data_IF_321347632567
#
_entry.id   IF_321347632567
#
_cell.length_a   1.000
_cell.length_b   1.000
_cell.length_c   1.000
_cell.angle_alpha   90.00
_cell.angle_beta   90.00
_cell.angle_gamma   90.00
#
_symmetry.space_group_name_H-M   'P 1'
#
loop_
_entity.id
_entity.type
_entity.pdbx_description
1 polymer ?
#
# COMPACT_ATOMS: atom_id res chain seq x y z
N UNK A 1 -22.75 4.06 -13.81
CA UNK A 1 -22.25 4.93 -13.97
C UNK A 1 -21.82 5.38 -15.11
N UNK A 2 -22.44 6.41 -15.46
CA UNK A 2 -22.26 7.24 -17.04
C UNK A 2 -20.90 8.09 -17.00
N UNK A 3 -20.15 8.19 -18.60
CA UNK A 3 -19.10 8.88 -18.88
C UNK A 3 -19.13 10.46 -18.35
N UNK A 4 -19.93 10.85 -18.77
CA UNK A 4 -20.78 12.60 -17.86
C UNK A 4 -20.23 12.28 -16.51
N UNK A 5 -20.53 11.17 -15.14
CA UNK A 5 -20.13 10.95 -14.23
C UNK A 5 -18.82 10.75 -13.46
N UNK A 6 -18.33 10.05 -14.22
CA UNK A 6 -16.42 9.78 -14.60
C UNK A 6 -15.83 11.13 -14.80
N UNK A 7 -16.20 11.81 -15.59
CA UNK A 7 -15.51 12.81 -16.20
C UNK A 7 -15.69 13.99 -14.87
N UNK A 8 -16.87 14.48 -14.29
CA UNK A 8 -17.48 14.96 -13.03
C UNK A 8 -16.55 14.72 -11.97
N UNK A 9 -16.58 13.97 -11.69
CA UNK A 9 -15.76 12.90 -10.33
C UNK A 9 -14.40 13.25 -11.06
N UNK A 10 -13.49 13.35 -11.81
CA UNK A 10 -12.50 13.68 -12.65
C UNK A 10 -12.40 15.32 -12.31
N UNK A 11 -13.20 16.24 -12.64
CA UNK A 11 -12.95 17.11 -12.41
C UNK A 11 -12.88 17.74 -11.27
N UNK A 12 -13.52 16.84 -10.29
CA UNK A 12 -13.56 17.06 -8.88
C UNK A 12 -12.49 16.98 -8.02
N UNK A 13 -11.61 16.00 -8.29
CA UNK A 13 -10.61 15.83 -7.81
C UNK A 13 -9.45 16.41 -8.17
N UNK A 14 -8.92 16.49 -9.04
CA UNK A 14 -8.17 17.90 -9.86
C UNK A 14 -8.63 18.87 -9.29
N UNK A 15 -9.36 19.62 -8.79
CA UNK A 15 -9.59 20.77 -8.26
C UNK A 15 -9.10 20.93 -7.21
N UNK A 16 -8.90 19.82 -6.29
CA UNK A 16 -8.24 19.98 -4.91
C UNK A 16 -9.06 20.35 -3.47
N UNK A 17 -10.10 20.35 -4.08
CA UNK A 17 -11.27 20.60 -2.93
C UNK A 17 -11.19 18.98 -1.90
N UNK A 18 -11.33 19.61 -0.78
CA UNK A 18 -11.88 17.94 -0.08
C UNK A 18 -12.48 17.22 -0.38
N UNK A 19 -12.73 15.87 -0.32
CA UNK A 19 -13.50 14.67 -0.50
C UNK A 19 -14.72 14.58 0.22
N UNK A 20 -15.37 14.33 -0.86
CA UNK A 20 -16.65 13.20 -0.29
C UNK A 20 -16.08 11.70 -0.01
N UNK A 21 -16.88 11.31 0.90
CA UNK A 21 -17.02 9.91 0.91
C UNK A 21 -16.87 8.80 -0.39
N UNK A 22 -17.44 9.71 -1.36
CA UNK A 22 -17.50 9.29 -2.95
C UNK A 22 -16.75 9.49 -3.59
N UNK A 23 -16.41 10.48 -3.52
CA UNK A 23 -15.17 11.18 -4.71
C UNK A 23 -14.06 10.01 -3.90
N UNK A 24 -13.53 10.21 -2.34
CA UNK A 24 -12.70 9.31 -1.88
C UNK A 24 -12.58 7.82 -2.67
N UNK A 25 -13.76 6.96 -2.38
CA UNK A 25 -13.80 5.85 -2.80
C UNK A 25 -13.51 5.58 -4.28
N UNK A 26 -13.98 6.96 -5.17
CA UNK A 26 -13.79 6.85 -6.82
C UNK A 26 -12.15 7.09 -6.86
N UNK A 27 -11.04 7.98 -5.86
CA UNK A 27 -10.21 8.22 -6.13
C UNK A 27 -9.20 7.09 -5.43
N UNK A 28 -9.68 5.82 -4.86
CA UNK A 28 -8.93 4.84 -4.26
C UNK A 28 -9.49 3.83 -5.12
N UNK A 29 -10.18 3.82 -6.18
CA UNK A 29 -10.56 2.67 -6.81
C UNK A 29 -11.23 1.52 -6.09
N UNK A 30 -12.26 2.08 -5.05
CA UNK A 30 -12.77 1.04 -4.34
C UNK A 30 -14.62 1.33 -4.10
N UNK A 31 -14.99 0.30 -4.00
CA UNK A 31 -16.36 0.36 -3.67
C UNK A 31 -17.12 1.36 -2.85
N UNK A 32 -17.37 2.46 -3.10
CA UNK A 32 -18.08 3.42 -2.22
C UNK A 32 -18.78 2.55 -0.89
N UNK A 33 -19.30 1.65 -0.50
CA UNK A 33 -19.92 1.01 0.34
C UNK A 33 -18.74 -0.08 1.33
N UNK A 34 -17.25 -0.03 0.74
CA UNK A 34 -16.25 -0.35 1.57
C UNK A 34 -15.11 1.26 2.02
N UNK A 35 -15.74 2.01 1.04
CA UNK A 35 -14.60 2.89 1.89
C UNK A 35 -14.75 3.98 3.38
N UNK A 36 -15.96 3.64 4.26
CA UNK A 36 -16.04 3.61 6.09
C UNK A 36 -15.16 2.43 6.45
N UNK A 37 -15.02 1.72 5.76
CA UNK A 37 -13.82 0.39 6.76
C UNK A 37 -12.40 0.55 6.38
N UNK A 38 -11.89 1.43 5.34
CA UNK A 38 -10.53 1.76 4.73
C UNK A 38 -10.46 2.52 4.92
N UNK A 39 -11.21 4.08 5.45
CA UNK A 39 -10.75 5.27 5.79
C UNK A 39 -9.75 5.09 7.27
N UNK A 40 -10.55 4.09 8.10
CA UNK A 40 -9.49 4.16 9.64
C UNK A 40 -8.50 3.14 9.52
N UNK A 41 -8.49 2.26 8.44
CA UNK A 41 -7.20 1.44 8.20
C UNK A 41 -6.00 2.15 7.59
N UNK A 42 -6.45 3.23 6.86
CA UNK A 42 -5.28 4.09 6.46
C UNK A 42 -5.10 5.49 7.55
N UNK A 43 -5.87 5.56 8.51
CA UNK A 43 -5.24 6.83 9.73
C UNK A 43 -6.14 7.76 8.29
N UNK A 44 -7.83 7.53 7.84
CA UNK A 44 -8.16 9.03 6.99
C UNK A 44 -9.30 9.20 8.07
N UNK A 45 -9.15 10.56 8.64
CA UNK A 45 -9.75 11.06 9.45
C UNK A 45 -10.63 12.44 8.96
N UNK A 46 -12.07 12.12 8.83
CA UNK A 46 -12.59 13.08 7.92
C UNK A 46 -12.33 14.24 8.91
N UNK A 47 -12.21 15.52 8.39
CA UNK A 47 -12.77 17.06 9.16
C UNK A 47 -14.55 17.10 8.64
N UNK A 48 -15.01 16.51 9.75
CA UNK A 48 -16.82 16.88 9.75
C UNK A 48 -17.48 16.00 8.46
N UNK A 49 -17.58 16.19 7.02
CA UNK A 49 -18.15 14.91 6.36
C UNK A 49 -16.92 14.72 4.78
N UNK A 50 -15.78 15.55 5.03
CA UNK A 50 -15.21 15.91 3.91
C UNK A 50 -13.61 15.30 4.28
N UNK A 51 -12.69 14.70 3.35
CA UNK A 51 -11.69 14.33 3.63
C UNK A 51 -10.47 15.41 2.86
N UNK A 52 -9.86 15.81 3.61
CA UNK A 52 -9.23 17.01 3.45
C UNK A 52 -7.72 16.25 2.34
N UNK A 53 -7.25 16.87 1.24
CA UNK A 53 -6.03 16.35 0.54
C UNK A 53 -4.36 16.25 1.46
N UNK A 54 -4.94 16.78 2.33
CA UNK A 54 -3.62 16.59 3.52
C UNK A 54 -3.35 15.69 3.96
N UNK A 55 -4.33 15.17 4.58
CA UNK A 55 -4.63 13.46 5.23
C UNK A 55 -4.21 12.46 4.29
N UNK A 56 -4.80 12.97 2.74
CA UNK A 56 -4.46 11.41 1.73
C UNK A 56 -3.09 11.67 1.65
N UNK A 57 -2.75 12.81 0.90
CA UNK A 57 -0.97 12.56 0.58
C UNK A 57 -0.45 11.99 1.34
N UNK A 58 -0.53 12.28 2.55
CA UNK A 58 0.61 11.52 3.50
C UNK A 58 0.11 10.15 3.99
N UNK A 59 -1.33 9.88 4.39
CA UNK A 59 -1.81 8.62 4.64
C UNK A 59 -1.97 7.23 3.58
N UNK A 60 -2.00 8.09 2.03
CA UNK A 60 -2.24 7.18 0.87
C UNK A 60 -0.91 7.30 -0.02
N UNK A 61 -0.53 8.28 -0.07
CA UNK A 61 0.96 8.92 -1.18
C UNK A 61 1.72 9.04 -0.22
N UNK A 62 2.22 8.54 0.96
CA UNK A 62 3.29 9.03 1.69
C UNK A 62 4.16 10.09 1.24
N UNK A 63 3.53 11.36 0.89
CA UNK A 63 4.11 12.72 0.78
C UNK A 63 3.59 14.00 1.25
N UNK A 64 3.09 15.03 1.00
CA UNK A 64 2.74 16.35 1.23
C UNK A 64 2.73 16.72 0.25
N UNK A 65 1.16 17.59 -0.86
CA UNK A 65 1.13 17.58 -1.80
C UNK A 65 2.09 19.41 -2.23
N UNK A 66 2.50 19.97 -1.12
CA UNK A 66 3.18 21.31 -0.76
C UNK A 66 4.62 21.35 -1.75
N UNK A 67 5.11 19.56 -0.92
CA UNK A 67 6.06 19.50 -1.84
C UNK A 67 6.41 19.47 -3.46
N UNK A 68 5.35 19.08 -3.88
CA UNK A 68 5.40 18.34 -5.02
C UNK A 68 5.40 19.36 -6.48
N UNK A 69 4.93 20.97 -6.62
CA UNK A 69 5.26 21.75 -7.09
C UNK A 69 7.05 22.11 -7.37
N UNK A 70 7.42 21.58 -6.06
CA UNK A 70 9.13 22.42 -6.54
C UNK A 70 10.47 20.63 -7.00
N UNK A 71 9.43 19.95 -6.44
CA UNK A 71 9.20 18.17 -6.75
C UNK A 71 9.58 17.95 -8.59
N UNK A 72 8.22 18.90 -9.16
CA UNK A 72 8.07 18.80 -10.63
C UNK A 72 9.39 19.57 -11.06
N UNK A 73 9.91 20.72 -10.53
CA UNK A 73 11.06 21.47 -11.63
C UNK A 73 12.03 20.61 -11.46
N UNK A 74 12.59 20.00 -10.37
CA UNK A 74 13.65 19.20 -10.14
C UNK A 74 13.95 18.07 -10.98
N UNK A 75 12.32 17.75 -11.07
CA UNK A 75 12.17 16.35 -11.87
C UNK A 75 12.47 16.46 -13.51
N UNK A 76 11.86 17.67 -13.86
CA UNK A 76 12.16 18.55 -15.29
C UNK A 76 13.56 18.91 -15.90
N UNK A 77 14.45 19.22 -14.29
CA UNK A 77 15.57 19.57 -14.43
C UNK A 77 16.52 17.88 -14.82
N UNK A 78 16.20 17.09 -14.37
CA UNK A 78 17.05 15.70 -14.27
C UNK A 78 16.40 15.13 -15.50
N UNK A 79 15.02 15.04 -15.77
CA UNK A 79 14.78 14.38 -16.54
C UNK A 79 14.66 15.30 -18.14
N UNK A 80 15.54 16.16 -18.30
CA UNK A 80 14.98 17.21 -19.72
C UNK A 80 14.29 16.89 -20.92
N UNK A 81 14.92 15.71 -21.13
CA UNK A 81 13.80 15.01 -22.46
C UNK A 81 13.29 14.06 -22.08
N UNK A 82 12.48 14.11 -21.18
CA UNK A 82 10.90 13.80 -20.73
C UNK A 82 9.85 14.33 -21.76
N UNK A 83 9.13 13.82 -22.27
CA UNK A 83 8.00 14.33 -22.51
C UNK A 83 6.66 14.76 -21.96
N UNK A 84 7.00 13.46 -21.11
CA UNK A 84 5.60 12.98 -20.28
C UNK A 84 6.04 14.59 -19.12
N UNK A 85 6.79 14.38 -18.62
CA UNK A 85 7.04 15.43 -17.30
C UNK A 85 7.42 16.83 -18.10
N UNK A 86 7.62 17.32 -19.14
CA UNK A 86 7.86 18.51 -19.92
C UNK A 86 6.18 18.86 -19.67
N UNK A 87 5.72 17.79 -20.18
CA UNK A 87 3.78 18.11 -20.29
C UNK A 87 2.82 18.12 -19.46
N UNK A 88 3.23 17.88 -18.01
CA UNK A 88 2.75 18.45 -16.79
C UNK A 88 2.77 19.78 -16.16
N UNK A 89 2.09 20.31 -16.22
CA UNK A 89 1.31 21.49 -15.36
C UNK A 89 1.51 21.43 -14.06
N UNK A 90 1.09 20.74 -13.37
CA UNK A 90 0.60 20.41 -12.09
C UNK A 90 0.78 18.76 -11.58
N UNK A 91 1.87 18.36 -10.80
CA UNK A 91 2.47 17.77 -10.22
C UNK A 91 0.92 17.05 -9.24
N UNK A 92 0.73 17.93 -8.51
CA UNK A 92 -0.41 17.39 -7.37
C UNK A 92 -1.92 16.77 -8.52
N UNK A 93 -2.62 17.53 -8.91
CA UNK A 93 -3.27 17.59 -10.00
C UNK A 93 -3.37 15.84 -10.32
N UNK A 94 -2.29 15.49 -11.54
CA UNK A 94 -1.91 14.34 -11.65
C UNK A 94 -1.86 13.28 -10.95
N UNK A 95 -1.18 13.30 -9.42
CA UNK A 95 -1.95 12.44 -8.70
C UNK A 95 -3.21 12.37 -7.69
N UNK A 96 -3.59 13.94 -7.95
CA UNK A 96 -4.97 13.52 -7.85
C UNK A 96 -6.30 12.35 -8.24
N UNK A 97 -5.33 12.20 -9.48
CA UNK A 97 -6.67 11.43 -10.44
C UNK A 97 -6.37 9.95 -10.16
N UNK A 98 -8.03 9.34 -10.07
CA UNK A 98 -7.64 7.65 -9.78
C UNK A 98 -7.34 7.06 -9.65
N UNK A 99 -6.70 6.39 -8.09
CA UNK A 99 -5.46 5.36 -8.44
C UNK A 99 -5.92 3.92 -9.69
N UNK A 100 -5.23 3.16 -9.92
CA UNK A 100 -5.59 2.19 -10.99
C UNK A 100 -5.28 0.55 -10.39
N UNK A 101 -5.88 -0.10 -10.24
CA UNK A 101 -5.76 -1.45 -9.66
C UNK A 101 -5.01 -2.42 -10.15
N UNK A 102 -4.25 -3.62 -9.57
CA UNK A 102 -2.98 -4.26 -10.93
C UNK A 102 -3.40 -4.93 -12.20
N UNK A 103 -4.55 -4.76 -11.95
CA UNK A 103 -5.19 -5.09 -13.30
C UNK A 103 -4.82 -4.58 -14.63
N UNK A 104 -5.09 -3.22 -14.61
CA UNK A 104 -5.23 -2.14 -15.11
C UNK A 104 -3.60 -1.67 -15.36
N UNK A 105 -2.93 -1.84 -14.41
CA UNK A 105 -1.38 -1.75 -14.34
C UNK A 105 -0.75 -2.43 -15.08
N UNK A 106 -0.93 -3.97 -14.79
CA UNK A 106 -0.40 -4.97 -15.30
C UNK A 106 -0.66 -4.55 -17.39
N UNK A 107 -1.87 -4.04 -17.67
CA UNK A 107 -2.43 -4.12 -18.79
C UNK A 107 -1.60 -3.37 -19.80
N UNK A 108 -1.25 -1.65 -18.95
CA UNK A 108 -0.56 -1.16 -19.22
C UNK A 108 0.93 -1.18 -19.36
N UNK A 109 1.54 -1.96 -18.69
CA UNK A 109 2.83 -3.11 -18.96
C UNK A 109 2.91 -3.54 -20.29
N UNK A 110 2.10 -4.04 -20.66
CA UNK A 110 1.63 -5.39 -21.90
C UNK A 110 1.93 -6.57 -21.25
N UNK A 111 1.59 -6.96 -20.18
CA UNK A 111 1.38 -8.32 -19.31
C UNK A 111 0.19 -8.42 -18.53
N UNK A 112 0.06 -10.16 -18.73
CA UNK A 112 -1.33 -10.65 -18.40
C UNK A 112 -1.14 -10.74 -16.76
N UNK A 113 -2.00 -9.82 -15.76
CA UNK A 113 -1.77 -9.70 -14.48
C UNK A 113 -1.50 -10.94 -13.76
N UNK A 114 -2.35 -12.49 -14.53
CA UNK A 114 -2.03 -13.52 -13.26
C UNK A 114 -0.73 -14.12 -13.76
N UNK A 115 -0.21 -13.70 -14.87
CA UNK A 115 1.04 -14.21 -14.71
C UNK A 115 2.44 -13.38 -14.08
N UNK A 116 1.87 -11.52 -14.24
CA UNK A 116 3.11 -10.98 -13.29
C UNK A 116 2.69 -11.34 -11.61
N UNK A 117 1.67 -11.29 -11.63
CA UNK A 117 1.20 -11.55 -9.74
C UNK A 117 2.20 -12.62 -9.27
N UNK A 118 1.89 -13.67 -10.17
CA UNK A 118 2.71 -15.16 -10.09
C UNK A 118 4.57 -14.88 -10.02
N UNK A 119 5.02 -14.12 -10.67
CA UNK A 119 6.54 -13.45 -10.84
C UNK A 119 6.58 -12.94 -9.72
N UNK A 120 6.15 -11.59 -9.63
CA UNK A 120 6.05 -10.93 -8.13
C UNK A 120 6.47 -11.75 -7.18
N UNK A 121 5.32 -12.60 -6.99
CA UNK A 121 4.72 -13.71 -5.29
C UNK A 121 6.19 -14.49 -5.78
N UNK A 122 7.03 -14.82 -6.40
CA UNK A 122 7.84 -15.33 -6.83
C UNK A 122 9.36 -14.87 -6.55
N UNK A 123 9.74 -13.48 -6.46
CA UNK A 123 10.47 -13.02 -6.33
C UNK A 123 11.42 -12.48 -7.37
N UNK A 124 11.20 -13.49 -8.55
CA UNK A 124 11.38 -13.50 -9.96
C UNK A 124 11.38 -11.43 -10.86
N UNK A 125 10.81 -11.12 -10.68
CA UNK A 125 10.43 -9.57 -10.62
C UNK A 125 9.92 -8.91 -9.48
N UNK A 126 10.55 -7.42 -9.25
CA UNK A 126 10.17 -6.51 -8.84
C UNK A 126 9.78 -5.25 -9.65
N UNK A 127 8.69 -4.32 -8.80
CA UNK A 127 8.18 -3.49 -9.32
C UNK A 127 9.04 -2.12 -8.92
N UNK A 128 9.33 -0.90 -10.23
CA UNK A 128 9.71 -0.26 -9.75
C UNK A 128 9.31 1.19 -9.29
N UNK A 129 8.35 0.82 -8.58
CA UNK A 129 7.18 1.76 -8.34
C UNK A 129 6.13 1.53 -7.13
N UNK A 130 6.07 1.89 -6.19
CA UNK A 130 5.58 1.74 -4.25
C UNK A 130 4.23 0.99 -4.98
N UNK A 131 4.10 -0.01 -4.10
CA UNK A 131 2.48 -0.63 -4.03
C UNK A 131 2.26 0.17 -3.06
N UNK A 132 0.28 0.67 -3.26
CA UNK A 132 -0.08 1.14 -2.11
C UNK A 132 -1.50 -0.17 -1.65
N UNK A 133 -0.90 -0.50 -0.74
CA UNK A 133 -1.88 -1.84 0.15
C UNK A 133 -2.84 -0.99 0.47
N UNK A 134 -3.90 -1.79 -0.14
CA UNK A 134 -5.52 -1.19 0.20
C UNK A 134 -6.32 -2.60 1.05
N UNK A 135 -5.62 -3.54 1.22
CA UNK A 135 -6.03 -4.96 2.12
C UNK A 135 -5.24 -5.90 1.89
N UNK A 136 -5.93 -7.07 2.02
CA UNK A 136 -5.15 -8.83 1.64
C UNK A 136 -4.89 -9.03 0.27
N UNK A 137 -5.76 -8.33 -0.67
CA UNK A 137 -5.87 -8.51 -1.86
C UNK A 137 -5.90 -7.26 -2.98
N UNK A 138 -5.81 -6.17 -2.75
CA UNK A 138 -6.12 -4.76 -3.01
C UNK A 138 -4.78 -3.74 -3.58
N UNK A 139 -4.66 -4.45 -4.13
CA UNK A 139 -3.04 -3.92 -4.73
C UNK A 139 -3.71 -2.37 -5.53
N UNK A 140 -3.03 -1.34 -5.49
CA UNK A 140 -3.29 0.07 -6.05
C UNK A 140 -1.59 0.91 -6.22
N UNK A 141 -2.36 1.84 -7.67
CA UNK A 141 -0.89 2.21 -7.92
C UNK A 141 -1.00 3.41 -8.78
N UNK A 142 -0.45 4.72 -8.53
CA UNK A 142 -0.53 5.87 -9.12
C UNK A 142 -0.19 5.43 -10.69
N UNK A 143 -1.22 6.15 -11.63
CA UNK A 143 -1.45 6.33 -13.06
C UNK A 143 0.16 6.91 -13.66
N UNK A 144 0.49 8.11 -12.95
CA UNK A 144 1.19 8.86 -13.43
C UNK A 144 2.84 7.97 -13.64
N UNK A 145 3.07 7.08 -11.90
CA UNK A 145 4.34 6.81 -12.13
C UNK A 145 4.48 5.58 -13.01
N UNK A 146 3.07 4.44 -13.19
CA UNK A 146 3.14 3.58 -14.03
C UNK A 146 3.52 3.77 -15.76
N UNK A 147 2.86 5.35 -16.00
CA UNK A 147 3.18 5.81 -17.62
C UNK A 147 4.52 6.20 -17.67
N UNK A 148 4.87 6.84 -16.57
CA UNK A 148 6.56 7.31 -16.90
C UNK A 148 7.01 6.07 -16.42
N UNK A 149 7.26 5.04 -16.02
CA UNK A 149 8.11 4.07 -16.30
C UNK A 149 8.14 3.18 -17.26
N UNK A 150 6.53 2.47 -17.55
CA UNK A 150 5.94 2.21 -19.09
C UNK A 150 6.73 2.96 -20.03
N UNK A 151 6.64 4.58 -20.78
CA UNK A 151 7.19 4.88 -21.74
C UNK A 151 8.48 5.43 -21.53
N UNK A 152 9.46 6.17 -20.52
CA UNK A 152 10.65 6.72 -20.13
C UNK A 152 11.23 6.03 -19.41
N UNK A 153 10.81 5.02 -18.70
CA UNK A 153 11.50 3.74 -17.68
C UNK A 153 11.83 5.05 -16.48
N UNK A 154 11.17 6.16 -16.33
CA UNK A 154 11.77 7.35 -15.19
C UNK A 154 11.35 6.48 -13.93
N UNK A 155 11.46 5.90 -12.90
CA UNK A 155 11.10 6.04 -11.11
C UNK A 155 10.72 7.03 -10.39
N UNK A 156 9.71 7.80 -10.42
CA UNK A 156 9.09 8.65 -9.51
C UNK A 156 9.89 8.19 -7.89
N UNK A 157 10.81 9.25 -7.49
CA UNK A 157 10.80 9.39 -6.14
C UNK A 157 10.54 10.54 -5.40
N UNK A 158 8.95 10.11 -4.74
CA UNK A 158 8.44 11.02 -4.29
C UNK A 158 9.19 11.54 -2.74
N UNK A 159 9.09 13.11 -2.58
CA UNK A 159 9.47 13.46 -1.17
C UNK A 159 8.75 13.16 -0.46
N UNK A 160 9.15 12.89 0.81
CA UNK A 160 8.75 11.98 2.19
C UNK A 160 8.45 12.98 3.18
N UNK A 161 7.13 13.21 3.47
CA UNK A 161 6.04 13.81 4.56
C UNK A 161 7.68 13.83 5.92
N UNK A 162 7.50 15.32 5.99
CA UNK A 162 8.61 15.73 7.24
C UNK A 162 7.98 14.88 8.65
N UNK A 163 9.05 14.13 9.47
CA UNK A 163 8.75 12.88 10.89
C UNK A 163 8.02 13.62 11.63
N UNK A 164 7.77 15.25 11.85
CA UNK A 164 6.87 15.31 12.92
C UNK A 164 5.59 15.38 12.15
N UNK A 165 4.93 15.24 11.10
CA UNK A 165 3.50 15.32 10.57
C UNK A 165 3.43 13.54 10.23
N UNK A 166 4.33 12.41 10.69
CA UNK A 166 4.09 11.36 10.88
C UNK A 166 2.91 10.64 12.30
N UNK A 167 1.64 11.33 12.69
CA UNK A 167 1.14 10.24 13.40
C UNK A 167 -0.14 9.31 12.70
N UNK A 168 1.25 7.93 13.35
CA UNK A 168 0.98 7.00 13.76
C UNK A 168 0.12 5.75 12.75
N UNK A 169 1.21 4.79 11.58
CA UNK A 169 0.63 3.76 11.32
C UNK A 169 1.75 2.73 11.08
N UNK A 170 1.35 1.34 12.05
CA UNK A 170 2.07 0.54 12.73
C UNK A 170 3.80 -0.17 11.84
N UNK A 171 4.21 -0.14 12.97
CA UNK A 171 5.77 -0.21 13.15
C UNK A 171 5.63 -1.99 13.08
N UNK A 172 5.58 -2.69 12.07
CA UNK A 172 6.01 -3.90 12.14
C UNK A 172 7.56 -4.02 12.34
N UNK A 173 7.48 -4.18 14.16
CA UNK A 173 9.42 -4.07 15.05
C UNK A 173 9.06 -5.90 14.61
N UNK A 174 10.64 -6.13 14.08
CA UNK A 174 11.18 -7.14 14.04
C UNK A 174 12.45 -6.51 14.84
N UNK A 175 12.21 -7.23 16.05
CA UNK A 175 13.31 -7.27 17.01
C UNK A 175 13.74 -8.46 17.53
N UNK A 176 14.68 -9.33 16.75
CA UNK A 176 15.64 -10.05 17.69
C UNK A 176 17.32 -9.43 17.75
N UNK A 177 18.03 -8.66 17.69
CA UNK A 177 19.09 -8.62 18.48
C UNK A 177 20.12 -9.41 18.54
N UNK A 178 21.12 -8.97 18.16
CA UNK A 178 22.57 -9.37 17.91
C UNK A 178 22.89 -9.15 19.47
N UNK A 179 24.20 -10.12 19.80
CA UNK A 179 24.30 -10.29 21.54
C UNK A 179 25.61 -9.89 21.92
N UNK A 180 25.92 -9.38 22.91
CA UNK A 180 26.78 -9.73 23.94
C UNK A 180 27.49 -10.48 25.01
N UNK A 181 28.48 -10.75 25.33
CA UNK A 181 29.07 -11.24 25.88
C UNK A 181 29.72 -11.17 27.54
N UNK A 182 29.71 -12.15 27.88
CA UNK A 182 30.76 -12.50 29.03
C UNK A 182 30.42 -11.71 30.83
N UNK A 183 30.49 -12.90 31.62
CA UNK A 183 31.35 -12.95 32.98
C UNK A 183 30.66 -12.34 34.07
N UNK A 184 30.07 -12.62 35.01
CA UNK A 184 30.59 -13.58 36.27
C UNK A 184 29.57 -13.51 37.47
N UNK A 185 29.86 -14.89 37.65
CA UNK A 185 29.07 -15.70 39.39
C UNK A 185 30.33 -15.35 40.38
N UNK A 186 29.47 -15.43 41.71
CA UNK A 186 29.05 -16.84 42.06
C UNK A 186 27.97 -15.99 43.53
N UNK A 187 27.48 -17.16 43.84
CA UNK A 187 27.12 -18.01 45.20
C UNK A 187 25.70 -18.09 45.50
N UNK A 188 25.65 -19.76 45.91
CA UNK A 188 24.41 -20.27 46.64
C UNK A 188 22.99 -19.38 47.15
N UNK A 189 21.92 -20.28 47.45
CA UNK A 189 21.77 -21.94 47.62
C UNK A 189 20.72 -22.33 47.07
N UNK A 190 20.66 -23.56 46.21
CA UNK A 190 19.94 -25.06 46.68
C UNK A 190 18.43 -24.99 46.84
N UNK A 191 18.36 -25.83 45.88
CA UNK A 191 17.77 -27.37 45.54
C UNK A 191 17.08 -27.82 44.20
N UNK A 192 17.64 -28.72 43.59
CA UNK A 192 17.39 -29.41 42.34
C UNK A 192 15.97 -30.46 42.69
N UNK A 193 15.78 -31.58 41.74
CA UNK A 193 15.49 -31.80 40.85
C UNK A 193 14.49 -32.07 39.91
N UNK A 194 13.48 -32.00 39.41
CA UNK A 194 12.57 -33.57 38.49
C UNK A 194 12.67 -32.75 36.82
N UNK A 195 13.77 -33.02 36.05
CA UNK A 195 13.64 -34.48 35.21
C UNK A 195 11.89 -34.42 34.29
N UNK A 196 11.67 -34.50 32.85
CA UNK A 196 11.92 -35.27 32.23
C UNK A 196 11.52 -34.37 30.54
N UNK A 197 12.43 -34.48 29.89
CA UNK A 197 12.78 -34.32 28.58
C UNK A 197 11.56 -35.18 27.60
N UNK A 198 11.95 -35.37 26.04
CA UNK A 198 11.08 -34.75 25.30
C UNK A 198 10.00 -35.66 24.64
N UNK A 199 9.53 -35.16 23.80
CA UNK A 199 8.85 -35.88 21.86
C UNK A 199 7.82 -35.66 21.27
N UNK A 200 7.79 -35.01 20.52
CA UNK A 200 7.17 -35.44 19.11
C UNK A 200 5.61 -35.35 19.11
N UNK A 201 5.07 -34.63 18.09
CA UNK A 201 4.46 -35.20 16.85
C UNK A 201 3.20 -34.77 16.32
N UNK A 202 2.99 -33.85 15.31
CA UNK A 202 2.30 -33.65 14.48
C UNK A 202 0.63 -34.99 14.51
N UNK A 203 -0.50 -34.22 14.38
CA UNK A 203 -1.41 -35.29 14.13
C UNK A 203 -2.21 -34.50 12.97
N UNK A 204 -2.15 -34.96 11.29
CA UNK A 204 -3.11 -34.96 10.19
C UNK A 204 -4.67 -35.29 10.70
N UNK A 205 -5.02 -34.68 10.12
CA UNK A 205 -6.18 -35.35 9.22
C UNK A 205 -7.38 -36.03 9.98
N UNK A 206 -8.56 -35.12 10.00
CA UNK A 206 -9.83 -36.24 10.47
C UNK A 206 -11.00 -35.76 9.59
N UNK A 207 -10.81 -37.10 8.48
CA UNK A 207 -12.07 -36.80 7.66
C UNK A 207 -12.73 -38.02 8.14
N UNK A 208 -14.02 -38.82 8.25
CA UNK A 208 -14.84 -39.59 8.72
C UNK A 208 -16.39 -38.80 9.31
N UNK A 209 -17.35 -39.14 8.91
CA UNK A 209 -17.77 -40.03 7.73
C UNK A 209 -18.73 -40.69 8.34
N UNK A 210 -20.16 -40.14 7.80
CA UNK A 210 -21.14 -41.28 7.83
C UNK A 210 -21.89 -42.18 9.05
N UNK A 211 -22.31 -41.94 9.62
CA UNK A 211 -23.44 -42.67 10.58
C UNK A 211 -24.35 -43.23 9.73
N UNK A 212 -24.96 -44.63 9.33
CA UNK A 212 -26.13 -45.16 9.05
C UNK A 212 -25.94 -46.54 8.95
N UNK A 213 -26.85 -47.56 9.59
CA UNK A 213 -27.52 -48.69 9.51
C UNK A 213 -26.54 -49.99 9.72
N UNK A 214 -27.63 -50.10 11.06
CA UNK A 214 -28.89 -51.49 11.40
C UNK A 214 -28.20 -52.87 11.12
N UNK A 215 -28.93 -53.39 11.05
CA UNK A 215 -29.65 -53.87 13.14
C UNK A 215 -29.53 -55.93 13.54
N UNK A 216 -29.92 -56.14 14.39
CA UNK A 216 -30.71 -56.86 15.25
C UNK A 216 -30.53 -57.47 16.30
#
# INVERSE_FOLDING_TARGET
>A
MTTADIDELNAALRRGAPLTTEQLAWHLQIDPKHAPRIEPAFGLEPEGRLYPWVNIWRAIHATEGVQLAQHLQDLKAKYSGSVILCGIEDLEAEFRMPLIDFAAMSEKRGRKHNTLSKVLREGRETLPFPIIDMGPRTRHFRALEVRLWVRERICLELPKPPSWATTTSVESSSVDDEGTSDAADPTMAENTPAAVDPAKKAIFGGFGGDSRNLPT
#
